data_IF_748599942818
#
_entry.id   IF_748599942818
#
_cell.length_a   1.000
_cell.length_b   1.000
_cell.length_c   1.000
_cell.angle_alpha   90.00
_cell.angle_beta   90.00
_cell.angle_gamma   90.00
#
_symmetry.space_group_name_H-M   'P 1'
#
loop_
_entity.id
_entity.type
_entity.pdbx_description
1 polymer ?
#
# COMPACT_ATOMS: atom_id res chain seq x y z
N UNK A 1 -2.34 -7.75 -21.15
CA UNK A 1 -2.70 -6.46 -20.54
C UNK A 1 -1.36 -5.57 -19.52
N UNK A 2 -1.51 -4.52 -19.71
CA UNK A 2 -0.36 -3.88 -18.96
C UNK A 2 -0.68 -3.26 -17.96
N UNK A 3 -1.88 -3.27 -17.26
CA UNK A 3 -2.59 -3.21 -16.09
C UNK A 3 -1.44 -3.66 -14.73
N UNK A 4 -1.42 -2.64 -13.62
CA UNK A 4 -0.99 -3.50 -12.31
C UNK A 4 -2.12 -4.96 -11.71
N UNK A 5 -3.11 -4.27 -11.71
CA UNK A 5 -4.04 -5.35 -11.47
C UNK A 5 -3.93 -6.32 -11.99
N UNK A 6 -4.19 -6.46 -13.21
CA UNK A 6 -3.91 -7.66 -14.57
C UNK A 6 -2.59 -8.59 -13.98
N UNK A 7 -1.61 -8.01 -13.62
CA UNK A 7 0.07 -8.35 -13.10
C UNK A 7 -0.01 -8.87 -12.36
N UNK A 8 -0.69 -8.80 -11.28
CA UNK A 8 -1.23 -9.20 -10.23
C UNK A 8 -1.89 -10.60 -10.32
N UNK A 9 -3.11 -10.56 -10.80
CA UNK A 9 -3.91 -11.63 -11.67
C UNK A 9 -3.24 -12.56 -12.52
N UNK A 10 -2.14 -12.18 -12.91
CA UNK A 10 -1.59 -13.13 -14.17
C UNK A 10 -0.32 -14.19 -13.03
N UNK A 11 0.51 -13.12 -11.87
CA UNK A 11 1.10 -13.80 -11.08
C UNK A 11 0.30 -14.88 -10.29
N UNK A 12 -0.76 -14.89 -9.92
CA UNK A 12 -1.69 -15.44 -9.16
C UNK A 12 -1.82 -16.59 -10.05
N UNK A 13 -2.08 -16.57 -11.43
CA UNK A 13 -2.57 -17.63 -12.06
C UNK A 13 -0.68 -18.65 -12.32
N UNK A 14 0.22 -18.03 -12.69
CA UNK A 14 1.09 -19.13 -12.46
C UNK A 14 1.30 -19.50 -11.27
N UNK A 15 0.91 -18.90 -10.29
CA UNK A 15 1.63 -19.42 -8.97
C UNK A 15 0.28 -20.75 -8.12
N UNK A 16 -0.97 -20.55 -9.36
CA UNK A 16 -2.40 -21.71 -9.09
C UNK A 16 -1.62 -22.74 -10.00
N UNK A 17 -1.02 -22.43 -11.10
CA UNK A 17 -0.64 -23.66 -12.11
C UNK A 17 0.65 -24.46 -11.56
N UNK A 18 1.34 -24.01 -10.69
CA UNK A 18 2.50 -24.00 -10.03
C UNK A 18 2.28 -24.54 -8.54
N UNK A 19 1.18 -24.97 -8.41
CA UNK A 19 1.17 -25.88 -6.89
C UNK A 19 0.22 -25.17 -6.31
N UNK A 20 -0.58 -24.33 -5.89
CA UNK A 20 -1.43 -23.43 -5.32
C UNK A 20 -0.98 -22.92 -4.04
N UNK A 21 -0.01 -22.91 -3.60
CA UNK A 21 1.01 -22.41 -2.50
C UNK A 21 0.31 -20.96 -1.57
N UNK A 22 -0.32 -20.86 -0.62
CA UNK A 22 -1.04 -19.99 -0.36
C UNK A 22 0.15 -18.83 0.00
N UNK A 23 -0.65 -17.70 -0.09
CA UNK A 23 -0.10 -15.96 -0.53
C UNK A 23 -1.17 -15.09 0.63
N UNK A 24 -0.40 -14.09 0.79
CA UNK A 24 -0.89 -12.77 1.27
C UNK A 24 -0.67 -11.55 0.09
N UNK A 25 -1.23 -11.44 -0.38
CA UNK A 25 -1.41 -10.05 -1.27
C UNK A 25 -1.44 -8.85 -0.57
N UNK A 26 -0.14 -8.26 -0.10
CA UNK A 26 -0.83 -7.15 0.77
C UNK A 26 -0.53 -5.74 0.15
N UNK A 27 -2.10 -4.96 0.01
CA UNK A 27 -2.23 -3.67 -0.35
C UNK A 27 -0.91 -2.32 0.42
N UNK A 28 -0.45 -1.89 -0.16
CA UNK A 28 0.34 -0.78 0.60
C UNK A 28 -0.01 0.92 0.34
N UNK A 29 -1.26 0.89 -0.65
CA UNK A 29 -2.24 1.80 -1.24
C UNK A 29 -2.76 2.83 -0.13
N UNK A 30 -3.10 4.18 0.00
CA UNK A 30 -3.09 4.67 1.08
C UNK A 30 -4.69 5.17 1.08
N UNK A 31 -5.37 4.05 -0.21
CA UNK A 31 -7.18 4.57 -0.08
C UNK A 31 -7.82 3.61 0.99
N UNK A 32 -9.16 4.05 1.71
CA UNK A 32 -9.49 3.48 2.65
C UNK A 32 -10.09 2.09 1.79
N UNK A 33 -9.91 0.69 3.19
CA UNK A 33 -10.17 -0.58 2.64
C UNK A 33 -9.00 -0.94 1.63
N UNK A 34 -8.22 -0.81 1.48
CA UNK A 34 -7.02 -0.97 0.57
C UNK A 34 -6.70 -2.24 0.05
N UNK A 35 -7.02 -3.64 0.88
CA UNK A 35 -6.91 -5.07 0.82
C UNK A 35 -8.00 -5.63 0.30
N UNK A 36 -9.55 -4.92 0.46
CA UNK A 36 -10.59 -5.16 -0.34
C UNK A 36 -10.79 -5.01 -1.62
N UNK A 37 -10.24 -3.49 -2.03
CA UNK A 37 -10.53 -2.73 -2.89
C UNK A 37 -9.32 -3.54 -3.99
N UNK A 38 -8.52 -4.29 -3.64
CA UNK A 38 -7.34 -4.95 -4.61
C UNK A 38 -7.65 -6.39 -4.74
N UNK A 39 -8.31 -7.08 -3.57
CA UNK A 39 -9.56 -8.32 -3.37
C UNK A 39 -9.98 -8.08 -4.68
N UNK A 40 -10.99 -6.97 -4.46
CA UNK A 40 -12.26 -6.87 -5.82
C UNK A 40 -11.83 -6.49 -7.17
N UNK A 41 -10.35 -6.13 -7.00
CA UNK A 41 -10.11 -5.79 -8.58
C UNK A 41 -9.24 -6.88 -8.99
N UNK A 42 -8.91 -7.91 -8.32
CA UNK A 42 -7.99 -8.98 -8.86
C UNK A 42 -9.21 -10.16 -9.15
N UNK A 43 -10.25 -10.29 -8.16
CA UNK A 43 -11.35 -11.21 -8.82
C UNK A 43 -12.40 -10.80 -9.61
N UNK A 44 -12.32 -9.36 -9.92
CA UNK A 44 -12.73 -9.39 -11.03
C UNK A 44 -12.34 -9.39 -12.38
N UNK A 45 -11.03 -9.25 -12.51
CA UNK A 45 -10.04 -9.86 -13.47
C UNK A 45 -10.22 -10.99 -13.78
N UNK A 46 -10.24 -12.05 -12.61
CA UNK A 46 -10.15 -13.33 -12.63
C UNK A 46 -11.87 -14.08 -13.52
N UNK A 47 -12.59 -13.26 -13.20
CA UNK A 47 -14.08 -13.72 -13.14
C UNK A 47 -13.91 -13.44 -14.95
N UNK A 48 -13.34 -12.15 -15.40
CA UNK A 48 -13.83 -11.74 -16.95
C UNK A 48 -12.58 -12.47 -17.78
N UNK A 49 -11.60 -13.20 -17.45
CA UNK A 49 -10.54 -14.33 -17.93
C UNK A 49 -11.12 -15.48 -17.49
N UNK A 50 -12.36 -16.19 -16.67
CA UNK A 50 -13.17 -17.43 -16.84
C UNK A 50 -14.13 -17.10 -17.96
N UNK A 51 -14.98 -15.90 -17.88
CA UNK A 51 -16.16 -15.60 -19.04
C UNK A 51 -15.34 -16.06 -20.11
N UNK A 52 -14.12 -15.44 -20.72
CA UNK A 52 -13.44 -15.77 -21.71
C UNK A 52 -12.88 -17.10 -22.00
N UNK A 53 -12.92 -18.12 -21.39
CA UNK A 53 -12.73 -19.44 -21.15
C UNK A 53 -10.69 -19.12 -21.35
N UNK A 54 -10.47 -18.35 -20.57
CA UNK A 54 -8.49 -18.52 -20.42
C UNK A 54 -8.15 -18.70 -19.18
N UNK A 55 -9.15 -19.40 -17.92
CA UNK A 55 -9.23 -19.56 -16.44
C UNK A 55 -9.92 -20.92 -16.52
N UNK A 56 -9.82 -22.16 -15.79
CA UNK A 56 -10.76 -22.77 -14.93
C UNK A 56 -11.71 -22.07 -14.01
N UNK A 57 -12.54 -22.42 -13.51
CA UNK A 57 -13.29 -22.32 -11.95
C UNK A 57 -12.48 -22.19 -11.25
N UNK A 58 -11.93 -23.70 -10.97
CA UNK A 58 -11.10 -23.61 -9.99
C UNK A 58 -9.95 -22.65 -9.12
N UNK A 59 -9.65 -21.81 -10.57
CA UNK A 59 -8.77 -20.73 -10.26
C UNK A 59 -9.36 -19.76 -9.98
N UNK A 60 -10.28 -19.12 -9.98
CA UNK A 60 -11.60 -17.78 -9.26
C UNK A 60 -11.95 -18.51 -7.57
N UNK A 61 -11.94 -19.74 -7.76
CA UNK A 61 -12.44 -20.44 -5.83
C UNK A 61 -11.05 -20.37 -5.45
N UNK A 62 -9.65 -20.83 -5.96
CA UNK A 62 -8.56 -20.18 -5.16
C UNK A 62 -8.38 -18.72 -4.59
N UNK A 63 -8.88 -18.27 -5.62
CA UNK A 63 -8.25 -16.25 -5.41
C UNK A 63 -9.64 -16.25 -4.24
N UNK A 64 -10.66 -16.86 -4.28
CA UNK A 64 -11.82 -16.42 -3.43
C UNK A 64 -11.81 -16.76 -1.95
N UNK A 65 -10.86 -17.64 -1.54
CA UNK A 65 -10.61 -18.25 -0.20
C UNK A 65 -9.16 -17.58 0.56
N UNK A 66 -9.82 -17.19 1.18
CA UNK A 66 -8.76 -16.42 2.09
C UNK A 66 -7.91 -16.94 2.62
N UNK A 67 -7.66 -18.40 2.46
CA UNK A 67 -7.08 -19.42 3.36
C UNK A 67 -6.11 -19.29 2.28
N UNK A 68 -6.00 -19.90 1.46
CA UNK A 68 -5.41 -19.63 0.77
C UNK A 68 -4.87 -18.12 -0.46
N UNK A 69 -5.63 -17.39 -0.90
CA UNK A 69 -5.28 -16.32 -1.18
C UNK A 69 -5.52 -14.91 -0.31
N UNK A 70 -4.87 -14.49 0.68
CA UNK A 70 -5.47 -13.88 1.69
C UNK A 70 -5.03 -11.98 1.10
N UNK A 71 -5.75 -10.75 1.33
CA UNK A 71 -5.91 -9.56 1.10
C UNK A 71 -5.72 -8.47 2.35
N UNK A 72 -4.76 -8.64 3.22
CA UNK A 72 -4.65 -8.13 4.24
C UNK A 72 -4.99 -6.73 4.27
N UNK A 73 -5.47 -5.71 5.60
CA UNK A 73 -6.23 -4.38 5.28
C UNK A 73 -4.38 -3.98 5.43
N UNK A 74 -4.59 -3.04 5.42
CA UNK A 74 -3.42 -1.57 5.89
C UNK A 74 -3.53 -0.84 6.12
N UNK A 75 -3.43 0.26 7.45
CA UNK A 75 -3.35 1.09 7.35
C UNK A 75 -1.70 1.55 7.48
N UNK A 76 -1.14 2.43 6.04
CA UNK A 76 -0.02 3.14 5.88
C UNK A 76 -0.04 5.03 5.43
N UNK A 77 -1.09 5.29 5.73
CA UNK A 77 -0.89 6.92 5.62
C UNK A 77 -0.15 7.46 6.83
N UNK A 78 0.87 8.43 5.75
CA UNK A 78 2.12 8.72 6.42
C UNK A 78 2.28 10.37 5.75
N UNK A 79 2.42 11.19 6.23
CA UNK A 79 2.51 12.61 5.56
C UNK A 79 4.53 12.82 5.19
N UNK A 80 4.53 12.51 3.66
CA UNK A 80 5.73 13.06 3.22
C UNK A 80 5.86 13.65 2.86
N UNK A 81 6.69 14.70 3.41
CA UNK A 81 6.74 15.90 2.63
C UNK A 81 7.97 15.99 1.43
N UNK A 82 8.31 16.84 0.18
CA UNK A 82 8.94 16.84 -0.55
C UNK A 82 10.69 16.49 0.49
N UNK A 83 11.16 15.77 -0.06
CA UNK A 83 12.73 16.54 0.81
C UNK A 83 13.41 17.68 0.77
N UNK A 84 13.72 18.37 1.70
CA UNK A 84 14.61 19.67 2.04
C UNK A 84 15.68 19.46 2.10
N UNK A 85 16.35 20.45 0.88
CA UNK A 85 18.02 20.47 0.63
C UNK A 85 18.81 20.40 1.88
N UNK A 86 18.45 20.75 3.46
CA UNK A 86 19.15 20.84 4.20
C UNK A 86 19.18 19.01 4.50
N UNK A 87 18.00 18.82 4.43
CA UNK A 87 17.80 17.19 4.82
C UNK A 87 19.03 16.10 3.83
N UNK A 88 19.46 16.36 2.39
CA UNK A 88 20.22 16.34 2.05
C UNK A 88 21.20 16.27 2.17
N UNK A 89 21.66 17.81 2.73
CA UNK A 89 22.99 18.00 3.20
C UNK A 89 23.35 17.30 4.46
N UNK A 90 22.59 17.14 5.40
CA UNK A 90 22.96 16.27 6.46
C UNK A 90 22.96 14.60 6.05
N UNK A 91 22.34 14.05 5.18
CA UNK A 91 22.85 12.72 4.60
C UNK A 91 23.89 12.29 3.94
N UNK A 92 24.18 13.82 3.12
CA UNK A 92 25.65 13.51 2.07
C UNK A 92 26.63 13.45 3.84
N UNK A 93 26.79 14.36 4.18
CA UNK A 93 27.53 14.23 5.55
C UNK A 93 27.79 12.65 6.64
N UNK A 94 26.63 12.44 6.39
CA UNK A 94 26.46 11.05 6.82
C UNK A 94 27.25 9.58 6.44
N UNK A 95 27.22 10.20 4.77
CA UNK A 95 27.83 9.06 3.72
C UNK A 95 26.90 8.80 3.17
N UNK A 96 25.69 8.95 3.00
CA UNK A 96 24.99 8.61 2.14
C UNK A 96 24.99 9.01 0.32
N UNK A 97 25.18 8.58 -0.61
CA UNK A 97 25.70 7.94 -1.40
C UNK A 97 24.25 8.17 -2.60
N UNK A 98 24.43 8.82 -3.67
CA UNK A 98 23.19 9.13 -4.71
C UNK A 98 21.89 9.59 -4.34
N UNK A 99 21.94 10.41 -3.40
CA UNK A 99 20.71 11.07 -2.58
C UNK A 99 20.42 12.34 -3.91
N UNK A 100 20.79 12.55 -4.53
CA UNK A 100 20.40 13.52 -5.89
C UNK A 100 18.77 12.96 -6.22
N UNK A 101 18.13 14.30 -6.80
CA UNK A 101 16.68 13.74 -6.97
C UNK A 101 16.88 13.59 -8.59
N UNK A 102 16.45 12.32 -8.94
CA UNK A 102 15.92 12.38 -10.49
C UNK A 102 14.78 13.23 -11.13
N UNK A 103 15.15 13.71 -12.57
CA UNK A 103 13.78 14.33 -13.17
C UNK A 103 13.96 13.43 -14.22
N UNK A 104 13.03 13.02 -14.17
CA UNK A 104 12.43 11.99 -15.36
C UNK A 104 12.39 12.82 -16.81
N UNK A 105 12.12 12.14 -17.65
CA UNK A 105 11.94 12.59 -19.60
C UNK A 105 10.74 13.50 -19.23
N UNK A 106 9.50 12.86 -18.35
CA UNK A 106 8.08 13.33 -18.30
C UNK A 106 8.46 14.39 -16.95
N UNK A 107 9.46 15.06 -16.89
CA UNK A 107 9.06 16.03 -15.71
C UNK A 107 8.66 15.98 -14.59
N UNK A 108 9.19 14.40 -14.26
CA UNK A 108 8.36 13.89 -12.71
C UNK A 108 9.37 13.73 -11.82
N UNK A 109 9.28 14.63 -10.43
CA UNK A 109 10.57 14.05 -9.89
C UNK A 109 10.66 12.72 -8.83
N UNK A 110 11.28 12.69 -8.81
CA UNK A 110 11.72 11.25 -8.16
C UNK A 110 12.51 11.70 -6.62
N UNK A 111 12.37 11.05 -5.58
CA UNK A 111 13.03 11.64 -4.57
C UNK A 111 13.76 10.48 -4.56
N UNK A 112 15.20 10.15 -4.03
CA UNK A 112 16.30 9.67 -3.64
C UNK A 112 15.46 9.03 -2.14
N UNK A 113 15.22 9.42 -1.36
CA UNK A 113 14.89 9.40 -0.22
C UNK A 113 13.64 9.45 0.47
N UNK A 114 12.81 9.19 1.06
CA UNK A 114 11.42 9.14 1.70
C UNK A 114 11.44 10.34 2.87
N UNK A 115 10.82 11.90 3.16
CA UNK A 115 10.90 12.41 4.20
C UNK A 115 9.83 12.34 4.69
N UNK A 116 9.51 11.70 6.06
CA UNK A 116 8.48 11.45 6.53
C UNK A 116 8.16 11.65 8.41
N UNK A 117 7.04 11.87 8.31
CA UNK A 117 7.04 12.09 9.94
C UNK A 117 7.60 11.01 10.90
N UNK A 118 7.98 11.47 12.15
CA UNK A 118 8.82 10.61 13.07
C UNK A 118 7.76 9.39 13.45
N UNK A 119 6.51 10.42 13.80
CA UNK A 119 5.88 9.17 14.49
C UNK A 119 5.14 8.02 13.48
N UNK A 120 5.48 6.99 13.79
CA UNK A 120 5.44 5.20 13.43
C UNK A 120 3.63 4.59 13.69
N UNK A 121 3.54 4.23 12.74
CA UNK A 121 1.89 3.70 12.90
C UNK A 121 1.68 2.71 11.86
N UNK A 122 2.30 2.36 11.13
CA UNK A 122 1.88 1.09 9.99
C UNK A 122 1.40 0.29 10.74
N UNK A 123 -0.02 -0.21 10.35
CA UNK A 123 -1.34 -0.90 11.51
C UNK A 123 -1.50 -1.96 9.95
N UNK A 124 -1.28 -3.31 10.25
CA UNK A 124 -1.27 -4.21 9.23
C UNK A 124 -2.55 -5.62 9.80
N UNK A 125 -3.63 -5.72 8.73
CA UNK A 125 -4.32 -6.96 9.55
C UNK A 125 -3.25 -8.63 9.24
N UNK A 126 -3.20 -8.81 10.62
CA UNK A 126 -2.56 -10.16 10.76
C UNK A 126 -2.93 -11.82 10.21
N UNK A 127 -3.38 -11.49 8.51
CA UNK A 127 -4.40 -12.79 8.30
C UNK A 127 -2.46 -12.84 7.15
N UNK A 128 -2.44 -14.21 7.59
CA UNK A 128 -0.85 -14.39 6.52
C UNK A 128 -0.78 -15.87 6.11
N UNK A 129 -1.55 -16.77 5.35
CA UNK A 129 -2.02 -18.16 5.20
C UNK A 129 -0.86 -18.81 5.32
N UNK A 130 0.26 -18.48 4.47
CA UNK A 130 1.74 -18.80 4.43
C UNK A 130 2.74 -18.36 4.96
N UNK A 131 2.51 -17.76 6.56
CA UNK A 131 3.09 -17.34 7.57
C UNK A 131 3.85 -15.92 7.02
N UNK A 132 4.48 -14.96 7.86
CA UNK A 132 4.91 -13.91 7.47
C UNK A 132 6.21 -13.64 8.20
N UNK A 133 6.99 -12.69 7.86
CA UNK A 133 8.40 -11.96 9.01
C UNK A 133 7.71 -11.26 10.54
N UNK A 134 8.66 -11.55 11.12
CA UNK A 134 8.18 -10.89 12.43
C UNK A 134 7.76 -9.04 12.17
N UNK A 135 6.87 -8.89 11.63
CA UNK A 135 7.24 -7.50 11.19
C UNK A 135 6.72 -6.38 12.66
N UNK A 136 6.41 -7.44 13.25
CA UNK A 136 6.24 -6.87 14.83
C UNK A 136 7.56 -5.92 15.27
N UNK A 137 8.66 -6.99 15.09
CA UNK A 137 10.06 -6.13 15.84
C UNK A 137 10.12 -5.05 14.86
N UNK A 138 10.15 -4.71 13.97
CA UNK A 138 10.51 -3.66 13.12
C UNK A 138 9.43 -2.44 13.51
N UNK A 139 8.02 -2.47 14.21
CA UNK A 139 7.23 -1.32 15.32
C UNK A 139 5.98 -1.42 14.48
N UNK A 140 5.66 -2.42 13.57
CA UNK A 140 4.55 -2.58 12.38
C UNK A 140 3.78 -3.43 13.68
N UNK A 141 2.28 -2.48 13.98
CA UNK A 141 1.22 -3.15 14.71
C UNK A 141 0.29 -4.18 13.60
N UNK A 142 0.56 -5.50 14.33
CA UNK A 142 -0.18 -6.54 13.83
C UNK A 142 -1.45 -6.78 14.23
N UNK A 143 -2.86 -6.50 13.90
CA UNK A 143 -3.74 -6.93 14.26
C UNK A 143 -5.07 -7.05 13.73
N UNK A 144 -6.23 -7.74 13.87
CA UNK A 144 -7.37 -7.54 13.14
C UNK A 144 -7.76 -6.48 12.37
N UNK A 145 -8.60 -6.91 11.50
CA UNK A 145 -9.13 -5.90 10.05
C UNK A 145 -9.81 -5.48 10.85
N UNK A 146 -10.88 -5.27 11.65
CA UNK A 146 -11.65 -3.96 12.26
C UNK A 146 -10.67 -3.28 12.86
N UNK A 147 -10.10 -3.34 14.09
CA UNK A 147 -8.63 -2.73 14.34
C UNK A 147 -8.07 -2.06 13.25
N UNK A 148 -7.61 -2.16 12.12
CA UNK A 148 -6.97 -1.62 11.20
C UNK A 148 -8.06 -0.52 10.43
N UNK A 149 -9.27 -0.90 10.04
CA UNK A 149 -10.08 -0.15 10.25
C UNK A 149 -10.40 1.46 10.96
N UNK A 150 -10.81 0.53 11.95
CA UNK A 150 -10.80 1.70 13.21
C UNK A 150 -9.70 2.68 13.23
N UNK A 151 -8.48 1.93 13.25
CA UNK A 151 -7.56 3.06 12.84
C UNK A 151 -7.74 4.06 11.81
N UNK A 152 -7.81 3.36 10.82
CA UNK A 152 -7.61 4.39 9.52
C UNK A 152 -8.77 5.70 9.58
N UNK A 153 -9.90 5.09 10.35
CA UNK A 153 -11.29 5.93 10.43
C UNK A 153 -10.36 7.35 11.21
N UNK A 154 -10.55 6.92 12.30
CA UNK A 154 -9.74 8.09 13.25
C UNK A 154 -8.70 8.65 12.57
N UNK A 155 -7.45 7.91 12.47
CA UNK A 155 -6.59 8.30 12.05
C UNK A 155 -6.42 9.65 10.70
N UNK A 156 -7.00 8.82 9.56
CA UNK A 156 -6.82 9.18 8.63
C UNK A 156 -8.01 10.37 8.19
N UNK A 157 -9.21 9.42 8.48
CA UNK A 157 -10.12 10.13 7.99
C UNK A 157 -11.26 11.39 8.76
N UNK A 158 -10.79 10.95 10.06
CA UNK A 158 -11.51 11.67 11.04
C UNK A 158 -10.33 12.67 11.44
N UNK A 159 -9.19 12.77 11.54
CA UNK A 159 -8.44 13.50 12.18
C UNK A 159 -7.05 14.20 10.83
N UNK A 160 -6.57 13.16 10.10
CA UNK A 160 -5.62 13.92 9.23
C UNK A 160 -6.05 15.12 8.41
N UNK A 161 -7.32 14.10 6.95
CA UNK A 161 -7.71 14.89 6.24
C UNK A 161 -8.15 15.94 6.49
N UNK A 162 -9.44 15.62 7.74
CA UNK A 162 -10.16 17.31 7.81
C UNK A 162 -9.14 18.32 8.78
N UNK A 163 -7.79 18.30 9.35
CA UNK A 163 -7.18 19.33 10.00
C UNK A 163 -6.04 19.57 9.44
N UNK A 164 -5.71 18.86 7.90
CA UNK A 164 -4.89 19.55 6.89
C UNK A 164 -5.68 20.18 6.12
N UNK A 165 -6.99 19.84 6.00
CA UNK A 165 -7.87 20.86 4.56
C UNK A 165 -8.36 22.14 5.30
N UNK A 166 -8.40 22.11 6.88
CA UNK A 166 -8.69 23.06 7.41
C UNK A 166 -7.08 24.32 7.87
N UNK A 167 -6.28 23.72 8.12
CA UNK A 167 -5.07 24.30 7.64
C UNK A 167 -4.46 24.73 6.62
N UNK A 168 -5.25 24.06 5.76
CA UNK A 168 -4.64 24.92 4.27
C UNK A 168 -5.80 25.90 3.73
N UNK A 169 -6.78 25.77 4.17
CA UNK A 169 -7.86 26.81 4.07
C UNK A 169 -7.55 28.08 4.58
N UNK A 170 -7.74 28.08 6.15
CA UNK A 170 -7.47 29.22 7.13
C UNK A 170 -5.68 29.66 6.93
N UNK A 171 -5.11 28.85 6.57
CA UNK A 171 -3.79 29.43 6.20
C UNK A 171 -3.35 30.33 5.36
N UNK A 172 -4.16 29.89 3.89
CA UNK A 172 -4.20 30.94 2.92
C UNK A 172 -5.02 31.72 3.12
N UNK A 173 -5.81 32.29 3.59
CA UNK A 173 -6.77 33.05 4.33
C UNK A 173 -6.08 34.09 5.11
N UNK A 174 -4.90 33.64 6.17
CA UNK A 174 -4.21 34.53 6.74
C UNK A 174 -2.66 34.87 6.23
N UNK A 175 -2.82 34.58 4.87
CA UNK A 175 -1.62 34.98 3.90
C UNK A 175 -0.81 33.83 4.42
N UNK A 176 -0.63 32.62 4.94
CA UNK A 176 0.58 31.46 4.54
C UNK A 176 0.53 30.94 3.42
N UNK A 177 1.81 30.74 2.65
CA UNK A 177 2.00 30.04 1.97
C UNK A 177 2.87 29.09 1.59
#
# INVERSE_FOLDING_TARGET
TTGAMAIVCAMLLHRFENGKAPLAVVSMDNCSHNGEKLRGAVLTMAEEWLKKGFVPQAFVDYISDETQVAFPWTMIDKITPRPADSVCAELEKLGCEAIAPVITSKRTYIAPFVNAEKPQYLVVEDRFPNGRPPLEQAGVYMTDRETVNKTERMKVTTCLNPLHTALAVYGCMLGYT
#
